data_IF_434899284922
#
_entry.id   IF_434899284922
#
_cell.length_a   1.000
_cell.length_b   1.000
_cell.length_c   1.000
_cell.angle_alpha   90.00
_cell.angle_beta   90.00
_cell.angle_gamma   90.00
#
_symmetry.space_group_name_H-M   'P 1'
#
loop_
_entity.id
_entity.type
_entity.pdbx_description
1 polymer ?
#
# COMPACT_ATOMS: atom_id res chain seq x y z
N UNK A 1 -29.08 -1.28 36.82
CA UNK A 1 -28.08 -0.64 35.28
C UNK A 1 -28.23 -1.49 34.31
N UNK A 2 -28.71 -1.34 32.92
CA UNK A 2 -28.18 -2.27 31.93
C UNK A 2 -27.27 -2.21 31.07
N UNK A 3 -26.13 -3.19 31.34
CA UNK A 3 -24.70 -2.84 30.17
C UNK A 3 -25.40 -2.70 28.52
N UNK A 4 -25.41 -1.79 28.25
CA UNK A 4 -25.39 -1.36 26.70
C UNK A 4 -23.88 -1.08 25.62
N UNK A 5 -22.97 -1.81 26.25
CA UNK A 5 -21.96 -1.69 25.38
C UNK A 5 -21.83 -2.11 24.22
N UNK A 6 -22.48 -3.74 24.23
CA UNK A 6 -22.89 -3.87 22.36
C UNK A 6 -23.46 -2.84 21.81
N UNK A 7 -24.63 -2.10 22.26
CA UNK A 7 -25.52 -1.63 21.44
C UNK A 7 -24.51 -0.18 21.04
N UNK A 8 -24.06 0.19 21.80
CA UNK A 8 -23.11 1.63 21.78
C UNK A 8 -22.17 1.18 20.70
N UNK A 9 -21.33 0.29 20.77
CA UNK A 9 -20.63 -0.13 19.49
C UNK A 9 -21.37 -0.48 18.08
N UNK A 10 -22.26 -0.94 18.30
CA UNK A 10 -22.95 -1.11 17.08
C UNK A 10 -24.04 -0.04 16.38
N UNK A 11 -24.08 1.28 17.54
CA UNK A 11 -24.30 2.09 17.03
C UNK A 11 -22.83 3.04 16.44
N UNK A 12 -21.71 3.17 16.52
CA UNK A 12 -20.93 3.72 16.06
C UNK A 12 -20.53 3.11 14.85
N UNK A 13 -21.12 1.54 14.68
CA UNK A 13 -20.86 0.59 13.33
C UNK A 13 -21.90 1.65 12.24
N UNK A 14 -23.27 1.53 12.69
CA UNK A 14 -24.10 1.52 11.67
C UNK A 14 -24.48 3.45 11.55
N UNK A 15 -23.72 3.98 11.91
CA UNK A 15 -23.57 5.40 11.08
C UNK A 15 -23.74 5.35 10.05
N UNK A 16 -24.26 6.36 9.38
CA UNK A 16 -24.49 6.76 7.93
C UNK A 16 -22.81 7.25 7.42
N UNK A 17 -22.77 6.39 6.05
CA UNK A 17 -21.40 6.47 5.50
C UNK A 17 -21.60 7.95 4.81
N UNK A 18 -21.04 8.95 4.68
CA UNK A 18 -21.17 10.29 3.98
C UNK A 18 -20.20 9.81 2.32
N UNK A 19 -20.85 10.82 1.62
CA UNK A 19 -20.13 10.82 0.47
C UNK A 19 -18.93 11.49 0.93
N UNK A 20 -17.49 11.11 0.21
CA UNK A 20 -16.49 11.55 0.52
C UNK A 20 -16.38 13.67 0.34
N UNK A 21 -15.91 13.93 1.84
CA UNK A 21 -16.05 15.58 1.81
C UNK A 21 -14.90 15.86 1.07
N UNK A 22 -15.39 17.50 0.35
CA UNK A 22 -13.48 17.64 0.23
C UNK A 22 -12.97 18.28 1.16
N UNK A 23 -11.54 18.56 0.25
CA UNK A 23 -10.56 19.06 1.80
C UNK A 23 -10.82 20.08 2.36
N UNK A 24 -11.13 21.04 2.19
CA UNK A 24 -11.90 21.89 2.67
C UNK A 24 -12.32 21.77 3.87
N UNK A 25 -13.50 21.25 3.73
CA UNK A 25 -14.90 20.83 4.62
C UNK A 25 -13.93 19.63 5.54
N UNK A 26 -12.93 19.35 5.38
CA UNK A 26 -12.59 18.03 5.87
C UNK A 26 -12.68 18.24 8.23
N UNK A 27 -12.00 19.26 8.11
CA UNK A 27 -11.55 20.39 9.31
C UNK A 27 -12.79 19.94 10.07
N UNK A 28 -13.86 20.94 9.56
CA UNK A 28 -14.96 20.76 9.75
C UNK A 28 -15.93 19.21 10.51
N UNK A 29 -15.96 18.53 9.52
CA UNK A 29 -16.16 17.26 9.52
C UNK A 29 -15.74 16.41 10.45
N UNK A 30 -14.38 16.66 10.53
CA UNK A 30 -13.32 16.54 12.09
C UNK A 30 -14.24 16.86 13.52
N UNK A 31 -14.49 17.90 13.45
CA UNK A 31 -14.42 19.44 14.59
C UNK A 31 -16.23 18.51 15.15
N UNK A 32 -16.79 18.08 14.06
CA UNK A 32 -18.15 17.98 14.47
C UNK A 32 -18.42 17.17 15.53
N UNK A 33 -19.68 17.52 16.52
CA UNK A 33 -19.93 17.08 17.55
C UNK A 33 -20.78 15.68 17.58
N UNK A 34 -20.40 14.86 18.47
CA UNK A 34 -21.17 13.58 18.60
C UNK A 34 -22.53 13.70 18.87
N UNK A 35 -23.80 13.36 17.83
CA UNK A 35 -24.98 13.36 18.50
C UNK A 35 -25.72 12.91 19.78
N UNK A 36 -26.64 12.92 20.78
CA UNK A 36 -26.63 12.85 22.01
C UNK A 36 -27.10 11.41 22.11
N UNK A 37 -26.99 10.19 21.18
CA UNK A 37 -27.82 8.93 20.74
C UNK A 37 -26.23 8.28 20.63
N UNK A 38 -25.13 8.61 20.35
CA UNK A 38 -23.40 8.44 20.46
C UNK A 38 -22.93 8.86 21.51
N UNK A 39 -23.19 9.70 22.34
CA UNK A 39 -22.71 9.24 23.29
C UNK A 39 -22.38 8.31 24.45
N UNK A 40 -21.30 8.03 25.04
CA UNK A 40 -21.20 6.73 25.52
C UNK A 40 -22.25 6.71 27.03
N UNK A 41 -22.89 6.26 27.18
CA UNK A 41 -23.22 6.30 28.87
C UNK A 41 -22.40 5.91 29.98
N UNK A 42 -22.29 6.54 30.98
CA UNK A 42 -21.65 5.63 32.14
C UNK A 42 -22.35 6.64 33.49
N UNK A 43 -22.17 5.61 34.56
CA UNK A 43 -23.01 5.34 35.76
C UNK A 43 -22.22 6.96 36.53
N UNK A 44 -22.87 8.09 37.58
CA UNK A 44 -22.65 9.10 37.62
C UNK A 44 -20.69 8.61 38.42
N UNK A 45 -20.69 8.16 39.41
CA UNK A 45 -19.30 7.77 40.23
C UNK A 45 -18.30 7.65 38.71
N UNK A 46 -18.70 6.81 37.64
CA UNK A 46 -17.96 6.37 36.38
C UNK A 46 -17.43 8.10 36.24
N UNK A 47 -18.48 8.62 35.54
CA UNK A 47 -18.09 9.85 35.22
C UNK A 47 -17.49 10.83 35.73
N UNK A 48 -17.63 11.16 37.70
CA UNK A 48 -16.99 11.78 38.17
C UNK A 48 -15.15 11.63 38.58
N UNK A 49 -15.33 10.32 38.66
CA UNK A 49 -13.74 9.81 38.59
C UNK A 49 -12.91 10.17 37.28
N UNK A 50 -13.84 10.73 36.03
CA UNK A 50 -12.91 11.24 35.00
C UNK A 50 -12.68 12.68 35.01
N UNK A 51 -12.56 13.48 35.90
CA UNK A 51 -13.04 14.71 36.80
C UNK A 51 -11.65 14.56 37.15
N UNK A 52 -10.64 15.53 36.46
CA UNK A 52 -9.57 16.30 37.42
C UNK A 52 -9.38 17.35 37.67
N UNK A 53 -9.17 17.73 38.60
CA UNK A 53 -8.74 19.36 39.33
C UNK A 53 -7.29 19.58 39.36
N UNK A 54 -6.16 18.23 38.34
CA UNK A 54 -5.22 18.44 38.70
C UNK A 54 -4.34 19.66 37.64
N UNK A 55 -3.67 20.80 37.52
CA UNK A 55 -3.58 21.49 36.47
C UNK A 55 -2.58 20.84 35.35
N UNK A 56 -1.95 20.41 35.79
CA UNK A 56 -0.79 19.60 34.54
C UNK A 56 -2.05 18.27 33.71
N UNK A 57 -2.97 18.44 34.39
CA UNK A 57 -4.20 17.25 33.40
C UNK A 57 -5.94 17.41 33.62
N UNK A 58 -5.92 18.81 34.09
CA UNK A 58 -7.05 19.28 33.87
C UNK A 58 -8.36 18.80 32.88
N UNK A 59 -9.30 18.17 33.42
CA UNK A 59 -10.61 17.55 32.85
C UNK A 59 -11.93 17.78 33.37
N UNK A 60 -12.62 18.59 32.81
CA UNK A 60 -13.86 19.36 33.40
C UNK A 60 -14.63 18.23 33.17
N UNK A 61 -16.23 18.44 33.29
CA UNK A 61 -17.56 18.49 33.04
C UNK A 61 -17.82 18.16 31.19
N UNK A 62 -17.32 19.91 30.70
CA UNK A 62 -17.58 19.90 29.78
C UNK A 62 -16.75 19.68 28.59
N UNK A 63 -15.71 18.86 29.07
CA UNK A 63 -14.77 18.10 28.37
C UNK A 63 -15.35 17.04 28.47
N UNK A 64 -15.83 16.25 29.32
CA UNK A 64 -15.84 14.61 29.30
C UNK A 64 -17.55 14.32 28.72
N UNK A 65 -18.19 15.52 28.75
CA UNK A 65 -19.70 15.63 27.65
C UNK A 65 -19.46 15.80 25.78
N UNK A 66 -18.32 15.96 26.07
CA UNK A 66 -17.65 15.68 24.47
C UNK A 66 -18.09 14.44 23.89
N UNK A 67 -18.09 13.00 24.55
CA UNK A 67 -17.71 11.79 24.50
C UNK A 67 -18.85 10.82 25.43
N UNK A 68 -19.09 11.42 26.48
CA UNK A 68 -19.47 10.69 27.43
C UNK A 68 -21.30 11.51 27.98
N UNK A 69 -22.23 10.75 28.11
CA UNK A 69 -23.07 11.36 29.09
C UNK A 69 -23.20 10.31 30.27
N UNK A 70 -24.40 10.84 31.30
CA UNK A 70 -24.65 10.34 32.46
C UNK A 70 -25.88 10.16 32.85
N UNK A 71 -25.82 8.59 32.91
CA UNK A 71 -27.06 7.42 32.85
C UNK A 71 -27.40 7.03 34.19
N UNK A 72 -28.82 6.82 34.72
CA UNK A 72 -28.76 6.31 35.87
C UNK A 72 -29.09 4.49 35.45
N UNK A 73 -29.73 4.60 34.23
CA UNK A 73 -30.14 3.20 33.96
C UNK A 73 -29.50 2.68 32.76
N UNK A 74 -28.58 3.02 32.26
CA UNK A 74 -27.56 2.38 30.99
C UNK A 74 -25.62 2.63 31.53
N UNK A 75 -25.10 1.56 30.96
CA UNK A 75 -23.66 1.59 31.01
C UNK A 75 -23.11 0.89 30.07
N UNK A 76 -22.30 1.29 29.43
CA UNK A 76 -21.23 1.39 28.58
C UNK A 76 -19.96 1.36 28.81
N UNK A 77 -19.93 0.48 30.07
CA UNK A 77 -18.56 0.58 30.68
C UNK A 77 -17.60 -0.68 29.84
N UNK A 78 -18.17 -1.53 29.51
CA UNK A 78 -17.33 -2.33 28.46
C UNK A 78 -16.79 -1.83 27.18
N UNK A 79 -16.80 -0.99 26.28
CA UNK A 79 -17.21 -0.14 25.04
C UNK A 79 -15.90 0.80 26.20
N UNK A 80 -16.39 1.80 26.79
CA UNK A 80 -15.42 2.78 27.77
C UNK A 80 -14.11 2.31 28.18
N UNK A 81 -14.06 0.73 28.44
CA UNK A 81 -12.92 0.00 28.85
C UNK A 81 -11.70 -0.14 27.75
N UNK A 82 -12.28 -0.53 26.72
CA UNK A 82 -12.02 -1.19 25.36
C UNK A 82 -11.73 0.08 24.70
N UNK A 83 -12.52 1.03 24.09
CA UNK A 83 -11.79 2.55 23.63
C UNK A 83 -11.53 3.68 24.25
N UNK A 84 -11.61 3.58 25.27
CA UNK A 84 -11.19 5.13 26.09
C UNK A 84 -9.84 5.19 27.05
N UNK A 85 -10.50 4.32 28.22
CA UNK A 85 -9.66 3.65 29.29
C UNK A 85 -8.11 4.33 29.35
N UNK A 86 -7.80 3.27 28.19
CA UNK A 86 -5.79 3.38 28.00
C UNK A 86 -5.59 4.65 27.50
N UNK A 87 -6.25 5.52 26.33
CA UNK A 87 -6.37 6.78 25.74
C UNK A 87 -5.90 7.95 27.00
N UNK A 88 -7.63 7.68 28.07
CA UNK A 88 -7.71 8.67 29.65
C UNK A 88 -6.10 8.22 30.37
N UNK A 89 -6.23 7.15 30.75
CA UNK A 89 -5.60 7.07 32.22
C UNK A 89 -3.98 6.60 31.91
N UNK A 90 -3.50 6.33 30.46
CA UNK A 90 -2.09 6.84 30.32
C UNK A 90 -1.51 7.96 29.66
N UNK A 91 -0.46 8.45 31.03
CA UNK A 91 0.00 9.71 30.53
C UNK A 91 1.32 9.47 29.33
N UNK A 92 1.46 10.76 28.69
CA UNK A 92 2.77 10.62 27.57
C UNK A 92 3.59 10.35 28.49
N UNK A 93 4.65 9.55 27.78
CA UNK A 93 5.92 9.12 28.06
C UNK A 93 6.70 10.61 28.08
N UNK A 94 7.94 10.92 28.98
CA UNK A 94 8.81 11.95 29.53
C UNK A 94 9.38 12.58 28.32
N UNK A 95 9.81 14.16 27.93
CA UNK A 95 10.21 14.57 26.61
C UNK A 95 11.72 13.95 26.19
N UNK A 96 12.43 13.33 27.33
CA UNK A 96 13.70 12.40 27.43
C UNK A 96 13.39 11.05 26.29
N UNK A 97 12.24 10.92 26.08
CA UNK A 97 12.05 9.38 25.56
C UNK A 97 12.25 9.25 24.35
N UNK A 98 12.75 8.27 24.25
CA UNK A 98 13.04 7.50 22.34
C UNK A 98 11.05 7.70 22.08
N UNK A 99 11.73 7.38 20.81
CA UNK A 99 10.44 7.09 19.61
C UNK A 99 9.66 5.90 20.21
N UNK A 100 10.79 4.88 20.72
CA UNK A 100 9.89 3.35 20.82
C UNK A 100 9.35 3.71 22.23
N UNK A 101 9.43 4.97 23.28
CA UNK A 101 8.79 4.99 24.49
C UNK A 101 7.51 5.15 24.06
N UNK A 102 7.26 5.79 23.20
CA UNK A 102 5.69 6.70 22.98
C UNK A 102 5.04 5.83 21.67
N UNK A 103 5.33 4.65 21.60
CA UNK A 103 4.80 3.75 20.69
C UNK A 103 3.45 3.25 21.13
N UNK A 104 3.37 2.89 22.30
CA UNK A 104 2.53 2.07 23.50
C UNK A 104 1.71 3.56 23.57
N UNK A 105 1.91 4.41 23.41
CA UNK A 105 0.99 5.99 23.39
C UNK A 105 0.07 6.16 22.65
N UNK A 106 0.86 6.10 21.48
CA UNK A 106 0.67 6.48 20.32
C UNK A 106 -0.86 5.01 19.76
N UNK A 107 -0.06 3.78 20.43
CA UNK A 107 -1.74 2.56 19.61
C UNK A 107 -2.47 3.02 20.70
N UNK A 108 -2.06 3.51 22.02
CA UNK A 108 -3.93 3.71 22.45
C UNK A 108 -4.62 5.01 22.54
N UNK A 109 -3.82 5.99 21.52
CA UNK A 109 -4.96 7.36 21.31
C UNK A 109 -5.11 7.14 19.75
N UNK A 110 -4.73 6.60 19.19
CA UNK A 110 -4.93 6.28 17.22
C UNK A 110 -5.34 4.34 17.20
N UNK A 111 -4.43 3.13 17.71
CA UNK A 111 -4.68 2.59 17.18
C UNK A 111 -5.72 1.29 17.38
N UNK A 112 -5.48 1.11 18.56
CA UNK A 112 -6.74 0.51 19.20
C UNK A 112 -8.13 1.36 19.22
N UNK A 113 -8.41 2.34 19.32
CA UNK A 113 -9.38 3.51 19.21
C UNK A 113 -10.13 2.78 17.23
N UNK A 114 -8.80 3.05 16.73
CA UNK A 114 -9.28 2.69 15.00
C UNK A 114 -10.11 1.31 14.81
N UNK A 115 -9.01 0.58 15.21
CA UNK A 115 -9.03 -1.20 14.78
C UNK A 115 -10.74 -1.52 15.50
N UNK A 116 -11.12 -0.67 16.73
CA UNK A 116 -12.19 -0.85 17.54
C UNK A 116 -13.42 -0.22 16.93
N UNK A 117 -13.11 0.91 15.85
CA UNK A 117 -14.11 0.75 15.26
C UNK A 117 -14.22 0.30 14.10
N UNK A 118 -13.30 0.43 13.37
CA UNK A 118 -13.26 -0.24 11.87
C UNK A 118 -12.93 -1.83 12.01
N UNK A 119 -13.00 -2.95 12.40
CA UNK A 119 -13.06 -4.26 13.23
C UNK A 119 -12.26 -5.10 11.47
N UNK A 120 -13.03 -4.58 10.59
CA UNK A 120 -12.14 -5.05 9.33
C UNK A 120 -10.91 -4.80 8.90
N UNK A 121 -10.33 -3.82 9.23
CA UNK A 121 -8.82 -3.29 9.21
C UNK A 121 -7.98 -4.09 9.86
N UNK A 122 -6.97 -3.81 9.70
CA UNK A 122 -6.02 -4.24 9.91
C UNK A 122 -4.17 -3.24 10.04
N UNK A 123 -4.15 -3.31 11.03
CA UNK A 123 -2.96 -2.20 11.32
C UNK A 123 -1.55 -3.43 11.13
N UNK A 124 -0.50 -2.66 10.29
CA UNK A 124 0.87 -2.40 10.18
C UNK A 124 1.81 -1.99 11.07
N UNK A 125 2.89 -1.80 11.76
CA UNK A 125 3.36 -1.33 12.70
C UNK A 125 5.16 -1.35 12.13
N UNK A 126 5.64 -0.59 11.83
CA UNK A 126 7.56 -0.55 11.37
C UNK A 126 7.95 -1.15 12.75
N UNK A 127 8.15 -2.27 12.70
CA UNK A 127 8.95 -3.19 14.42
C UNK A 127 9.83 -3.35 13.61
N UNK A 128 10.81 -2.28 14.22
CA UNK A 128 12.83 -2.35 13.75
C UNK A 128 12.89 -3.97 14.00
N UNK A 129 12.38 -4.85 14.53
CA UNK A 129 12.91 -6.31 14.65
C UNK A 129 13.34 -6.90 13.85
N UNK A 130 13.45 -7.13 12.36
CA UNK A 130 13.58 -7.41 11.18
C UNK A 130 14.57 -6.16 10.34
N UNK A 131 15.92 -5.58 11.04
CA UNK A 131 16.41 -4.67 10.45
C UNK A 131 16.46 -5.46 8.95
N UNK A 132 16.02 -4.51 7.80
CA UNK A 132 16.18 -4.03 6.86
C UNK A 132 16.44 -2.53 6.33
N UNK A 133 17.37 -2.00 6.04
CA UNK A 133 17.90 -0.35 6.01
C UNK A 133 17.00 0.72 5.07
N UNK A 134 16.76 -0.55 4.27
CA UNK A 134 15.71 0.09 3.13
C UNK A 134 14.24 -0.36 3.21
N UNK A 135 13.52 -0.14 4.13
CA UNK A 135 12.14 -0.01 4.13
C UNK A 135 11.32 1.09 4.07
N UNK A 136 10.68 1.03 2.84
CA UNK A 136 9.79 2.69 2.64
C UNK A 136 8.73 2.29 3.36
N UNK A 137 8.37 2.33 4.77
CA UNK A 137 7.54 1.14 5.31
C UNK A 137 7.06 2.50 6.62
N UNK A 138 5.71 3.32 6.20
CA UNK A 138 5.07 4.28 7.53
C UNK A 138 5.59 3.40 8.75
N UNK A 139 6.03 4.21 9.56
CA UNK A 139 5.51 3.85 10.86
C UNK A 139 4.71 2.79 11.81
N UNK A 140 3.21 3.42 11.19
CA UNK A 140 1.99 2.78 11.41
C UNK A 140 1.45 3.08 10.36
N UNK A 141 0.46 1.87 9.98
CA UNK A 141 -0.56 1.83 8.70
C UNK A 141 -1.65 1.14 9.06
N UNK A 142 -2.79 1.89 8.80
CA UNK A 142 -4.03 0.90 8.77
C UNK A 142 -4.56 0.52 7.38
N UNK A 143 -5.26 -0.76 7.53
CA UNK A 143 -5.28 -1.63 6.26
C UNK A 143 -6.76 -1.87 5.89
N UNK A 144 -7.47 -1.56 5.11
CA UNK A 144 -8.70 -2.20 4.95
C UNK A 144 -8.70 -2.88 3.32
N UNK A 145 -9.41 -4.03 3.10
CA UNK A 145 -9.20 -4.48 2.11
C UNK A 145 -8.26 -4.26 1.23
N UNK A 146 -6.97 -4.33 1.84
CA UNK A 146 -5.45 -4.46 1.30
C UNK A 146 -4.84 -3.20 0.80
N UNK A 147 -5.45 -2.14 1.38
CA UNK A 147 -5.11 -0.87 1.05
C UNK A 147 -4.72 -0.23 2.59
N UNK A 148 -3.50 0.87 2.08
CA UNK A 148 -3.16 1.31 2.98
C UNK A 148 -3.82 3.21 3.40
N UNK A 149 -5.13 3.11 4.16
CA UNK A 149 -5.83 4.36 3.84
C UNK A 149 -5.94 5.28 5.16
N UNK A 150 -5.17 4.49 5.87
CA UNK A 150 -4.80 5.65 7.05
C UNK A 150 -3.40 5.45 7.39
N UNK A 151 -1.94 6.52 7.49
CA UNK A 151 -0.62 6.14 7.55
C UNK A 151 -0.27 6.87 8.73
N UNK A 152 0.89 6.76 9.11
CA UNK A 152 1.52 7.76 10.57
C UNK A 152 2.86 7.58 10.02
N UNK A 153 3.34 8.37 10.33
CA UNK A 153 4.63 8.73 10.83
C UNK A 153 5.16 9.47 12.16
N UNK A 154 6.26 8.97 12.87
CA UNK A 154 6.30 9.11 14.58
C UNK A 154 7.44 9.28 14.71
N UNK A 155 7.88 10.93 15.65
CA UNK A 155 8.60 10.90 16.27
C UNK A 155 9.12 11.58 17.37
N UNK A 156 9.80 11.15 18.12
CA UNK A 156 10.08 12.02 19.61
C UNK A 156 10.25 13.22 19.26
N UNK A 157 10.26 14.13 20.19
CA UNK A 157 10.89 15.65 20.22
C UNK A 157 12.22 15.87 19.50
N UNK A 158 12.59 15.46 18.83
CA UNK A 158 13.95 15.32 17.69
C UNK A 158 13.52 15.70 16.53
N UNK A 159 14.73 16.70 16.26
CA UNK A 159 14.60 17.24 14.72
C UNK A 159 14.65 16.59 13.66
N UNK A 160 13.60 15.76 13.33
CA UNK A 160 13.29 14.69 12.11
C UNK A 160 11.83 15.49 11.45
N UNK A 161 11.78 15.98 10.60
CA UNK A 161 10.54 16.18 9.48
C UNK A 161 9.39 15.28 9.72
N UNK A 162 8.61 14.63 10.32
CA UNK A 162 7.89 13.12 10.27
C UNK A 162 6.90 13.69 8.78
N UNK A 163 6.30 14.72 8.69
CA UNK A 163 5.72 15.51 7.73
C UNK A 163 6.07 15.01 6.61
N UNK A 164 7.25 15.46 6.01
CA UNK A 164 8.52 15.65 4.88
C UNK A 164 8.46 14.27 4.42
N UNK A 165 8.94 13.27 5.82
CA UNK A 165 8.73 11.55 5.35
C UNK A 165 7.64 10.72 5.03
N UNK A 166 6.89 11.50 5.49
CA UNK A 166 5.25 10.72 5.28
C UNK A 166 4.90 10.67 3.53
N UNK A 167 5.67 12.02 3.44
CA UNK A 167 5.29 12.54 1.47
C UNK A 167 6.30 11.75 0.99
N UNK A 168 7.59 11.73 1.01
CA UNK A 168 8.83 11.13 0.30
C UNK A 168 8.01 9.37 0.88
N UNK A 169 7.58 8.52 1.34
CA UNK A 169 7.41 7.57 1.52
C UNK A 169 5.66 6.79 1.32
N UNK A 170 5.15 7.84 -0.08
CA UNK A 170 4.38 7.63 -0.64
C UNK A 170 4.54 7.47 -1.98
N UNK A 171 3.90 6.72 -2.52
CA UNK A 171 3.74 6.61 -3.74
C UNK A 171 2.16 6.49 -4.51
N UNK A 172 1.53 7.15 -5.34
CA UNK A 172 0.22 7.78 -5.56
C UNK A 172 -0.51 6.19 -5.67
N UNK A 173 -1.22 5.62 -5.93
CA UNK A 173 -1.84 4.16 -6.16
C UNK A 173 -3.74 4.35 -5.58
N UNK A 174 -4.11 5.54 -4.99
CA UNK A 174 -5.56 5.26 -4.62
C UNK A 174 -6.10 5.82 -5.60
N UNK A 175 -6.28 6.11 -6.75
CA UNK A 175 -7.61 6.29 -7.93
C UNK A 175 -8.80 5.27 -7.91
N UNK A 176 -9.74 5.84 -7.83
CA UNK A 176 -10.59 7.06 -7.91
C UNK A 176 -10.48 8.59 -6.70
N UNK A 177 -9.54 7.97 -5.75
CA UNK A 177 -10.26 8.68 -3.89
C UNK A 177 -9.55 10.27 -4.42
N UNK A 178 -10.43 11.22 -4.22
CA UNK A 178 -9.55 12.52 -3.85
C UNK A 178 -8.18 12.18 -3.33
N UNK A 179 -8.31 11.55 -1.71
CA UNK A 179 -7.09 11.75 -0.69
C UNK A 179 -7.53 10.53 -0.10
N UNK A 180 -6.49 10.09 0.52
CA UNK A 180 -6.54 9.33 1.58
C UNK A 180 -5.61 10.18 3.06
N UNK A 181 -5.92 9.49 4.07
CA UNK A 181 -5.80 9.74 5.38
C UNK A 181 -4.56 9.90 6.19
N UNK A 182 -3.73 10.15 7.20
CA UNK A 182 -3.03 10.10 7.60
C UNK A 182 -2.45 10.83 8.99
N UNK A 183 -1.34 10.84 9.90
CA UNK A 183 -0.58 11.89 10.64
C UNK A 183 0.24 11.81 10.44
N UNK A 184 1.38 12.75 11.09
CA UNK A 184 2.41 12.93 11.76
C UNK A 184 2.68 13.29 12.83
N UNK A 185 3.16 12.87 13.93
CA UNK A 185 3.69 12.72 15.26
C UNK A 185 5.00 13.28 15.61
N UNK A 186 4.77 14.19 16.68
CA UNK A 186 5.91 14.99 17.21
C UNK A 186 5.24 14.31 19.26
N UNK A 187 6.50 13.61 19.48
CA UNK A 187 6.22 13.42 20.74
C UNK A 187 4.64 13.04 21.38
N UNK A 188 3.47 13.78 22.17
CA UNK A 188 2.30 14.13 22.22
C UNK A 188 1.43 14.76 21.68
N UNK A 189 2.43 15.63 20.37
CA UNK A 189 1.37 16.14 19.08
C UNK A 189 1.13 15.29 17.53
N UNK A 190 -0.28 15.58 17.95
CA UNK A 190 -0.61 14.38 16.46
C UNK A 190 -1.52 15.95 15.58
N UNK A 191 -1.07 16.01 14.45
CA UNK A 191 -1.53 16.37 13.09
C UNK A 191 -2.00 15.38 12.29
N UNK A 192 -3.55 15.54 11.92
CA UNK A 192 -3.85 14.91 11.08
C UNK A 192 -3.67 15.61 10.02
N UNK A 193 -3.30 14.89 8.34
CA UNK A 193 -3.89 15.10 7.51
C UNK A 193 -4.06 14.52 6.50
N UNK A 194 -5.00 15.21 4.99
CA UNK A 194 -5.35 14.45 4.16
C UNK A 194 -3.99 14.81 3.13
N UNK A 195 -4.12 13.29 2.19
CA UNK A 195 -2.68 13.09 1.58
C UNK A 195 -3.29 12.96 0.02
N UNK A 196 -3.01 13.94 -1.13
CA UNK A 196 -3.95 13.48 -2.65
C UNK A 196 -2.71 13.32 -3.45
N UNK A 197 -3.30 12.94 -4.55
CA UNK A 197 -2.17 12.62 -5.62
C UNK A 197 -1.43 13.95 -5.79
N UNK A 198 -0.08 13.42 -6.74
CA UNK A 198 0.53 14.88 -7.14
C UNK A 198 -0.13 15.60 -8.28
N UNK A 199 0.62 16.81 -8.11
CA UNK A 199 0.32 17.64 -9.02
C UNK A 199 0.75 17.19 -10.57
N UNK A 200 -0.12 17.49 -11.67
CA UNK A 200 0.75 17.68 -12.87
C UNK A 200 2.22 17.46 -13.02
N UNK A 201 3.64 16.70 -13.38
CA UNK A 201 4.97 17.47 -13.18
C UNK A 201 5.33 17.17 -11.97
N UNK A 202 4.22 16.77 -10.70
CA UNK A 202 5.28 16.17 -9.53
C UNK A 202 5.12 15.01 -9.48
N UNK A 203 5.94 14.09 -8.75
CA UNK A 203 5.85 12.93 -8.07
C UNK A 203 5.76 12.79 -6.48
N UNK A 204 5.87 13.78 -5.74
CA UNK A 204 5.04 14.16 -4.64
C UNK A 204 3.96 14.62 -3.83
N UNK A 205 3.41 13.75 -3.07
CA UNK A 205 1.99 14.11 -3.12
C UNK A 205 1.73 15.05 -2.25
N UNK A 206 0.52 15.43 -2.46
CA UNK A 206 0.21 17.02 -1.46
C UNK A 206 -0.57 16.58 -0.22
N UNK A 207 0.11 17.18 0.81
CA UNK A 207 -0.17 17.20 2.45
C UNK A 207 -1.05 18.76 2.97
N UNK A 208 -2.40 18.11 2.92
CA UNK A 208 -2.85 19.35 4.08
C UNK A 208 -3.08 18.66 5.18
N UNK A 209 -2.78 19.40 6.30
CA UNK A 209 -3.35 19.54 7.39
C UNK A 209 -4.63 20.01 8.00
N UNK A 210 -5.46 18.71 8.80
CA UNK A 210 -6.42 19.43 8.96
C UNK A 210 -6.89 19.04 10.23
N UNK A 211 -6.78 18.81 11.44
CA UNK A 211 -6.31 18.91 12.29
C UNK A 211 -5.55 19.23 13.00
N UNK A 212 -5.49 19.39 14.43
CA UNK A 212 -4.19 18.97 15.54
C UNK A 212 -4.57 18.81 16.48
N UNK A 213 -4.43 17.73 17.55
CA UNK A 213 -4.16 17.23 18.69
C UNK A 213 -3.54 17.35 19.25
N UNK A 214 -3.33 18.18 20.62
CA UNK A 214 -2.68 17.80 21.57
C UNK A 214 -3.23 16.56 22.59
N UNK A 215 -2.02 15.39 23.14
CA UNK A 215 -2.38 14.88 23.59
C UNK A 215 -1.93 14.40 25.23
N UNK A 216 -1.46 15.58 25.73
CA UNK A 216 -1.01 16.30 26.98
C UNK A 216 -2.06 15.79 27.94
N UNK A 217 -3.22 16.21 27.66
CA UNK A 217 -3.99 16.27 28.82
C UNK A 217 -5.14 15.73 28.63
N UNK A 218 -5.95 14.71 29.60
CA UNK A 218 -7.29 14.20 29.57
C UNK A 218 -8.26 14.53 28.70
N UNK A 219 -8.44 16.19 28.43
CA UNK A 219 -9.68 16.79 28.08
C UNK A 219 -9.36 17.00 26.36
N UNK A 220 -7.72 16.67 26.00
CA UNK A 220 -7.18 16.95 24.90
C UNK A 220 -7.57 15.52 24.05
N UNK A 221 -6.98 14.52 24.77
CA UNK A 221 -7.28 12.95 24.55
C UNK A 221 -8.98 12.79 24.56
N UNK A 222 -9.67 13.66 24.98
CA UNK A 222 -11.20 13.46 24.64
C UNK A 222 -11.74 13.59 23.49
N UNK A 223 -10.98 15.16 23.05
CA UNK A 223 -11.23 15.97 21.78
C UNK A 223 -10.89 15.35 20.32
N UNK A 224 -9.07 14.19 20.87
CA UNK A 224 -8.70 13.37 19.68
C UNK A 224 -9.88 12.30 19.00
N UNK A 225 -10.17 11.58 20.51
CA UNK A 225 -10.93 10.59 20.23
C UNK A 225 -12.57 10.59 19.35
N UNK A 226 -13.09 12.02 20.01
CA UNK A 226 -14.04 12.62 18.82
C UNK A 226 -13.69 12.37 17.54
N UNK A 227 -12.19 13.04 17.17
CA UNK A 227 -11.76 13.54 15.72
C UNK A 227 -11.70 12.10 15.14
N UNK A 228 -11.09 10.82 15.97
CA UNK A 228 -10.83 9.71 15.59
C UNK A 228 -12.29 8.94 14.82
N UNK A 229 -13.47 9.49 15.85
CA UNK A 229 -14.47 8.81 15.71
C UNK A 229 -15.28 9.19 14.62
N UNK A 230 -15.01 10.62 14.40
CA UNK A 230 -15.49 11.24 12.91
C UNK A 230 -14.31 10.77 11.37
N UNK A 231 -13.23 10.65 11.75
CA UNK A 231 -12.03 10.03 11.06
C UNK A 231 -12.42 8.45 10.60
N UNK A 232 -12.94 7.97 11.27
CA UNK A 232 -13.55 6.42 10.98
C UNK A 232 -14.16 6.40 9.74
N UNK A 233 -15.13 7.18 9.68
CA UNK A 233 -16.32 7.46 8.64
C UNK A 233 -15.71 7.76 7.25
N UNK A 234 -14.81 8.57 7.16
CA UNK A 234 -13.91 8.80 6.40
C UNK A 234 -13.09 7.80 5.32
N UNK A 235 -12.54 7.17 6.56
CA UNK A 235 -11.58 5.99 5.94
C UNK A 235 -12.65 4.61 5.50
N UNK A 236 -13.65 4.43 5.73
CA UNK A 236 -14.71 3.87 5.41
C UNK A 236 -15.28 4.23 3.74
N UNK A 237 -15.39 5.03 3.71
CA UNK A 237 -15.83 6.21 2.49
C UNK A 237 -14.90 6.38 1.47
N UNK A 238 -13.79 6.32 1.98
CA UNK A 238 -12.17 5.94 1.15
C UNK A 238 -12.09 4.66 0.74
N UNK A 239 -12.49 3.99 1.75
CA UNK A 239 -12.46 2.28 0.66
C UNK A 239 -13.19 2.38 -0.10
N UNK A 240 -14.40 2.32 0.03
CA UNK A 240 -15.72 2.20 -0.96
C UNK A 240 -15.48 3.08 -2.43
N UNK A 241 -15.05 4.28 -2.23
CA UNK A 241 -14.56 4.90 -3.64
C UNK A 241 -13.31 4.07 -4.08
N UNK A 242 -12.62 3.42 -3.71
CA UNK A 242 -11.35 2.87 -4.27
C UNK A 242 -11.64 1.72 -4.36
N UNK A 243 -12.58 0.34 -4.08
CA UNK A 243 -12.38 -0.62 -4.30
C UNK A 243 -11.59 -1.59 -3.78
N UNK A 244 -11.79 -2.98 -4.26
CA UNK A 244 -10.37 -4.04 -3.53
C UNK A 244 -9.85 -4.07 -4.26
N UNK A 245 -8.41 -3.83 -3.59
CA UNK A 245 -6.57 -4.14 -3.70
C UNK A 245 -6.55 -5.61 -3.95
N UNK A 246 -5.86 -5.85 -4.70
CA UNK A 246 -5.56 -7.60 -5.18
C UNK A 246 -4.69 -8.14 -4.20
N UNK A 247 -3.57 -7.12 -3.99
CA UNK A 247 -2.57 -7.63 -3.02
C UNK A 247 -2.42 -6.85 -1.78
N UNK A 248 -2.59 -7.08 -0.55
CA UNK A 248 -1.99 -6.33 0.79
C UNK A 248 -0.82 -5.44 0.62
N UNK A 249 -0.93 -3.92 0.50
CA UNK A 249 0.34 -3.32 1.16
C UNK A 249 0.46 -3.90 1.98
N UNK A 250 2.38 -3.37 2.08
CA UNK A 250 3.08 -4.09 3.50
C UNK A 250 2.71 -5.67 4.57
N UNK A 251 2.22 -6.24 3.23
CA UNK A 251 1.75 -7.77 4.05
C UNK A 251 2.31 -8.56 3.08
N UNK A 252 3.13 -10.03 4.13
CA UNK A 252 3.60 -10.93 2.54
C UNK A 252 2.65 -11.91 2.20
N UNK A 253 2.38 -11.81 1.22
CA UNK A 253 2.01 -12.92 0.29
C UNK A 253 2.62 -14.65 0.17
N UNK A 254 2.18 -15.53 0.25
CA UNK A 254 2.48 -16.51 0.17
C UNK A 254 2.93 -17.06 -1.11
N UNK A 255 4.22 -18.32 -0.50
CA UNK A 255 5.29 -18.83 -1.27
C UNK A 255 6.51 -18.09 -1.50
N UNK A 256 6.66 -16.98 -1.62
CA UNK A 256 7.74 -16.04 -1.76
C UNK A 256 7.10 -14.79 -1.18
N UNK A 257 7.82 -14.32 -0.22
CA UNK A 257 7.37 -13.13 1.08
C UNK A 257 7.47 -11.46 0.01
N UNK A 258 6.71 -11.64 -0.72
CA UNK A 258 6.58 -10.52 -1.45
C UNK A 258 5.98 -9.40 -0.87
N UNK A 259 6.49 -8.44 -0.38
CA UNK A 259 6.22 -7.25 0.38
C UNK A 259 6.33 -5.60 -0.93
N UNK A 260 4.89 -4.98 -1.06
CA UNK A 260 4.81 -3.76 -1.46
C UNK A 260 5.28 -3.11 -0.66
N UNK A 261 6.35 -2.22 -0.53
CA UNK A 261 6.66 -0.76 -0.09
C UNK A 261 5.85 -0.07 -0.58
N UNK A 262 6.26 0.94 -0.32
CA UNK A 262 6.28 3.11 -0.41
C UNK A 262 6.73 2.78 -2.25
N UNK A 263 7.64 2.71 -2.48
CA UNK A 263 8.25 2.71 -3.74
C UNK A 263 8.79 1.57 -4.04
N UNK A 264 9.41 0.92 -3.19
CA UNK A 264 10.32 -0.71 -3.48
C UNK A 264 9.12 -1.78 -3.65
N UNK A 265 9.69 -2.73 -3.86
CA UNK A 265 9.26 -3.94 -4.16
C UNK A 265 10.25 -4.80 -3.31
N UNK A 266 9.87 -5.82 -1.92
CA UNK A 266 10.76 -6.72 -1.61
C UNK A 266 10.53 -7.88 -1.53
N UNK A 267 11.21 -8.50 -1.96
CA UNK A 267 11.26 -10.02 -1.89
C UNK A 267 11.94 -11.05 -1.00
N UNK A 268 11.71 -11.96 -0.25
CA UNK A 268 11.91 -12.62 0.52
C UNK A 268 12.10 -13.85 0.27
N UNK A 269 13.18 -14.88 0.20
CA UNK A 269 13.16 -15.94 -0.45
C UNK A 269 13.14 -16.90 1.42
N UNK A 270 12.41 -17.94 1.17
CA UNK A 270 12.29 -18.65 2.47
C UNK A 270 12.19 -20.11 2.15
N UNK A 271 12.85 -20.75 1.87
CA UNK A 271 13.12 -21.86 1.55
C UNK A 271 14.00 -22.70 2.94
N UNK A 272 13.49 -23.81 2.87
CA UNK A 272 13.85 -24.43 4.36
C UNK A 272 15.22 -24.73 4.17
N UNK A 273 16.14 -24.53 3.33
CA UNK A 273 17.80 -24.68 2.89
C UNK A 273 18.32 -23.31 2.27
N UNK A 274 18.93 -22.61 2.95
CA UNK A 274 19.13 -21.55 3.27
C UNK A 274 20.51 -21.41 1.57
N UNK A 275 21.12 -22.55 1.49
CA UNK A 275 22.07 -22.31 0.34
C UNK A 275 21.21 -21.88 -1.12
N UNK A 276 19.93 -22.87 -0.96
CA UNK A 276 18.91 -22.24 -2.23
C UNK A 276 18.53 -20.99 -2.12
N UNK A 277 17.91 -20.28 -1.19
CA UNK A 277 17.85 -19.00 -1.13
C UNK A 277 18.56 -18.20 -1.44
N UNK A 278 20.09 -18.28 -1.06
CA UNK A 278 20.94 -17.77 -1.10
C UNK A 278 21.58 -17.63 -2.77
N UNK A 279 21.72 -18.75 -3.86
CA UNK A 279 21.36 -19.06 -5.03
C UNK A 279 20.48 -18.61 -5.37
N UNK A 280 19.53 -17.68 -5.40
CA UNK A 280 18.37 -17.41 -6.29
C UNK A 280 18.68 -15.94 -6.03
N UNK A 281 19.07 -15.47 -4.95
CA UNK A 281 19.60 -13.59 -5.01
C UNK A 281 21.13 -13.72 -5.99
N UNK A 282 21.42 -14.54 -5.62
CA UNK A 282 22.67 -14.48 -6.62
C UNK A 282 22.80 -14.48 -8.32
N UNK A 283 21.60 -15.59 -8.51
CA UNK A 283 20.94 -15.23 -9.89
C UNK A 283 19.99 -13.83 -9.99
N UNK A 284 19.38 -13.50 -9.12
CA UNK A 284 18.61 -12.40 -9.52
C UNK A 284 19.92 -10.85 -9.67
N UNK A 285 20.83 -11.10 -8.86
CA UNK A 285 22.28 -10.22 -9.15
C UNK A 285 22.89 -10.33 -10.28
N UNK A 286 22.77 -11.64 -10.87
CA UNK A 286 23.42 -11.61 -12.59
C UNK A 286 22.89 -10.76 -13.80
N UNK A 287 21.35 -11.65 -13.15
CA UNK A 287 20.34 -11.06 -13.87
C UNK A 287 20.23 -9.44 -13.99
N UNK A 288 19.84 -8.45 -13.38
CA UNK A 288 19.91 -7.44 -12.88
C UNK A 288 21.35 -6.58 -13.32
N UNK A 289 22.73 -7.33 -12.94
CA UNK A 289 23.51 -6.63 -13.49
C UNK A 289 23.80 -6.61 -15.00
N UNK A 290 23.40 -7.76 -15.62
CA UNK A 290 23.43 -7.82 -17.22
C UNK A 290 22.23 -6.81 -17.39
N UNK A 291 21.04 -6.26 -17.13
CA UNK A 291 20.25 -5.79 -17.38
C UNK A 291 20.44 -4.16 -17.80
N UNK A 292 21.28 -3.75 -16.81
CA UNK A 292 22.38 -2.45 -16.19
C UNK A 292 23.02 -2.66 -17.08
N UNK A 293 23.69 -3.44 -17.44
CA UNK A 293 25.46 -3.31 -18.60
C UNK A 293 24.73 -3.08 -20.02
N UNK A 294 23.34 -3.76 -20.40
CA UNK A 294 22.83 -3.57 -21.71
C UNK A 294 21.89 -2.13 -21.67
N UNK A 295 21.60 -1.96 -20.75
CA UNK A 295 20.77 -0.34 -20.84
C UNK A 295 19.34 -0.93 -21.35
N UNK A 296 18.71 -2.16 -20.55
CA UNK A 296 17.54 -2.53 -21.00
C UNK A 296 16.37 -1.15 -20.83
N UNK A 297 15.64 -1.36 -21.44
CA UNK A 297 14.25 -0.15 -20.97
C UNK A 297 13.49 -0.85 -20.20
N UNK A 298 12.26 -0.18 -19.52
CA UNK A 298 11.36 -0.54 -19.02
C UNK A 298 11.34 -1.64 -18.26
N UNK A 299 11.92 -1.43 -17.53
CA UNK A 299 12.45 -2.69 -16.53
C UNK A 299 12.09 -1.95 -15.00
N UNK A 300 12.18 -2.99 -14.09
CA UNK A 300 12.72 -2.65 -12.91
C UNK A 300 14.64 -3.10 -12.52
N UNK A 301 14.36 -2.44 -11.66
CA UNK A 301 16.33 -2.07 -11.27
C UNK A 301 16.38 -3.10 -9.36
N UNK A 302 17.67 -3.63 -9.47
CA UNK A 302 17.79 -3.84 -7.88
C UNK A 302 18.69 -2.68 -7.43
N UNK A 303 17.77 -2.58 -6.71
CA UNK A 303 18.28 -1.54 -5.65
C UNK A 303 19.22 -1.98 -4.39
N UNK A 304 18.70 -3.07 -4.15
CA UNK A 304 19.70 -3.54 -2.98
C UNK A 304 19.48 -5.25 -2.87
N UNK A 305 20.29 -5.85 -2.10
CA UNK A 305 20.33 -7.32 -1.89
C UNK A 305 20.89 -7.30 -0.74
N UNK A 306 20.57 -8.57 0.39
CA UNK A 306 21.16 -9.15 1.25
C UNK A 306 21.65 -11.07 1.20
N UNK A 307 22.47 -11.23 1.84
CA UNK A 307 22.31 -12.78 2.03
C UNK A 307 23.10 -13.13 3.45
N UNK A 308 22.32 -12.50 4.58
CA UNK A 308 23.03 -12.67 6.19
C UNK A 308 22.53 -13.02 6.76
N UNK A 309 22.74 -13.50 8.42
CA UNK A 309 21.73 -13.96 9.43
C UNK A 309 20.64 -13.36 9.79
N UNK A 310 21.48 -11.75 9.63
CA UNK A 310 20.41 -10.38 10.23
C UNK A 310 18.93 -10.19 9.05
N UNK A 311 19.53 -10.02 8.12
CA UNK A 311 18.42 -9.81 7.05
C UNK A 311 17.63 -11.22 6.31
N UNK A 312 18.42 -11.86 6.37
CA UNK A 312 18.04 -13.14 5.70
C UNK A 312 18.49 -13.10 3.37
N UNK A 313 17.76 -13.81 2.99
CA UNK A 313 18.11 -14.21 1.84
C UNK A 313 17.34 -12.75 0.91
N UNK A 314 17.21 -11.74 0.60
CA UNK A 314 16.50 -10.49 0.28
C UNK A 314 16.82 -9.62 -0.71
N UNK A 315 16.08 -9.26 -1.85
CA UNK A 315 16.39 -8.49 -2.77
C UNK A 315 15.28 -7.50 -2.24
N UNK A 316 15.68 -5.99 -2.88
CA UNK A 316 15.15 -4.70 -3.53
C UNK A 316 14.53 -4.49 -4.50
N UNK A 317 13.50 -4.15 -5.17
CA UNK A 317 13.58 -3.44 -6.51
C UNK A 317 12.98 -2.21 -6.75
N UNK A 318 13.17 -1.32 -8.00
CA UNK A 318 12.37 -0.41 -7.90
C UNK A 318 12.47 -0.31 -9.76
N UNK A 319 11.57 0.94 -9.90
CA UNK A 319 10.70 1.77 -9.68
C UNK A 319 9.80 0.36 -8.98
N UNK A 320 8.91 1.04 -8.16
CA UNK A 320 7.18 0.13 -7.97
C UNK A 320 6.41 0.81 -8.80
N UNK A 321 5.65 -0.10 -9.53
CA UNK A 321 4.08 -0.17 -10.07
C UNK A 321 3.40 -0.05 -10.03
N UNK A 322 2.48 -0.54 -10.49
CA UNK A 322 0.75 -0.42 -10.31
C UNK A 322 0.53 -1.37 -10.91
N UNK A 323 -0.32 -2.45 -10.44
CA UNK A 323 -1.00 -3.47 -11.13
C UNK A 323 -2.36 -3.26 -11.87
N UNK A 324 -2.24 -2.94 -12.71
CA UNK A 324 -3.11 -2.89 -13.53
C UNK A 324 -3.70 -3.43 -14.96
N UNK A 325 -4.45 -3.33 -15.39
CA UNK A 325 -5.00 -4.14 -16.78
C UNK A 325 -4.69 -3.22 -17.76
N UNK A 326 -4.67 -3.03 -18.95
CA UNK A 326 -5.28 -1.61 -19.85
C UNK A 326 -6.69 -1.70 -20.16
N UNK A 327 -7.35 -0.30 -20.12
CA UNK A 327 -8.55 -0.65 -20.12
C UNK A 327 -9.66 -0.38 -21.22
N UNK A 328 -8.42 0.05 -22.47
CA UNK A 328 -8.36 0.85 -23.30
C UNK A 328 -7.92 0.49 -24.69
N UNK A 329 -7.59 0.19 -26.20
CA UNK A 329 -6.94 -0.27 -27.03
C UNK A 329 -5.20 1.38 -27.00
N UNK A 330 -5.50 2.02 -26.73
CA UNK A 330 -4.31 3.24 -26.30
C UNK A 330 -3.38 2.74 -25.11
N UNK A 331 -3.86 2.22 -23.99
CA UNK A 331 -3.31 1.41 -23.01
C UNK A 331 -2.87 0.27 -22.94
N UNK A 332 -3.43 -0.18 -23.98
CA UNK A 332 -2.80 -1.61 -24.39
C UNK A 332 -1.57 -1.88 -25.29
N UNK A 333 -1.88 -0.93 -26.53
CA UNK A 333 -0.79 -0.54 -27.35
C UNK A 333 0.60 0.26 -26.99
N UNK A 334 0.20 0.92 -26.04
CA UNK A 334 1.05 1.94 -24.78
C UNK A 334 2.06 0.54 -24.17
N UNK A 335 1.41 -0.26 -23.34
CA UNK A 335 1.98 -1.18 -22.43
C UNK A 335 2.82 -2.68 -23.07
N UNK A 336 2.63 -2.53 -24.80
CA UNK A 336 3.03 -4.08 -25.63
C UNK A 336 3.93 -3.46 -26.42
N UNK A 337 4.17 -2.16 -26.25
CA UNK A 337 5.50 -1.29 -27.07
C UNK A 337 6.21 -1.18 -25.83
N UNK A 338 5.95 -1.02 -24.93
CA UNK A 338 6.55 -0.75 -23.95
C UNK A 338 7.51 -2.37 -23.08
N UNK A 339 7.01 -3.71 -23.56
CA UNK A 339 7.35 -4.68 -23.59
C UNK A 339 8.15 -4.89 -24.63
N UNK A 340 7.94 -4.78 -26.16
CA UNK A 340 8.68 -4.76 -27.11
C UNK A 340 10.16 -4.52 -27.49
N UNK A 341 10.00 -3.43 -26.49
CA UNK A 341 11.31 -2.29 -26.64
C UNK A 341 12.26 -2.47 -25.45
N UNK A 342 11.56 -3.29 -24.58
CA UNK A 342 12.44 -3.86 -23.61
C UNK A 342 12.83 -5.59 -24.35
N UNK A 343 12.10 -6.33 -25.07
CA UNK A 343 12.58 -7.55 -25.60
C UNK A 343 13.46 -7.07 -26.94
N UNK A 344 13.77 -5.82 -27.37
CA UNK A 344 14.84 -5.48 -28.61
C UNK A 344 15.95 -5.16 -28.17
N UNK A 345 16.06 -4.94 -26.74
CA UNK A 345 17.82 -5.30 -25.96
C UNK A 345 17.73 -6.18 -25.80
N UNK A 346 16.98 -7.35 -25.01
CA UNK A 346 17.49 -8.78 -24.25
C UNK A 346 17.39 -9.74 -25.26
N UNK A 347 16.98 -9.50 -26.74
CA UNK A 347 16.83 -10.56 -27.55
C UNK A 347 18.03 -10.23 -28.56
N UNK A 348 18.74 -9.15 -28.28
CA UNK A 348 20.06 -8.86 -29.51
C UNK A 348 21.22 -9.76 -29.24
N UNK A 349 22.04 -10.48 -30.57
CA UNK A 349 23.12 -11.87 -30.33
C UNK A 349 23.76 -11.53 -29.79
N UNK A 350 24.41 -10.61 -28.96
CA UNK A 350 25.59 -10.75 -27.84
C UNK A 350 24.70 -10.63 -26.97
N UNK A 351 25.17 -12.14 -25.85
CA UNK A 351 24.47 -12.86 -25.02
C UNK A 351 22.84 -12.32 -24.56
N UNK A 352 22.13 -12.81 -25.36
CA UNK A 352 20.69 -12.78 -25.19
C UNK A 352 20.15 -13.34 -24.03
N UNK A 353 19.38 -12.54 -23.61
CA UNK A 353 18.09 -13.40 -22.07
C UNK A 353 17.00 -13.31 -22.60
N UNK A 354 16.13 -14.63 -22.05
CA UNK A 354 15.03 -14.72 -22.65
C UNK A 354 14.10 -14.27 -20.69
N UNK A 355 13.20 -14.11 -20.67
CA UNK A 355 12.09 -13.51 -19.51
C UNK A 355 11.36 -14.78 -19.27
N UNK A 356 11.04 -15.74 -20.48
CA UNK A 356 9.85 -17.09 -20.01
C UNK A 356 8.84 -16.96 -19.22
N UNK A 357 8.69 -15.72 -18.55
CA UNK A 357 7.32 -15.78 -17.70
C UNK A 357 6.39 -14.56 -18.21
N UNK A 358 6.37 -14.12 -19.22
CA UNK A 358 5.90 -12.66 -19.69
C UNK A 358 4.60 -12.75 -19.43
N UNK A 359 3.93 -11.91 -18.54
CA UNK A 359 2.62 -12.29 -18.49
C UNK A 359 1.57 -10.99 -17.81
N UNK A 360 0.35 -10.93 -17.92
CA UNK A 360 -0.50 -9.61 -17.16
C UNK A 360 0.13 -9.39 -15.68
N UNK A 361 0.57 -10.49 -14.34
CA UNK A 361 0.86 -10.06 -13.52
C UNK A 361 2.51 -9.53 -13.28
N UNK A 362 3.03 -9.67 -14.27
CA UNK A 362 4.55 -9.25 -14.63
C UNK A 362 4.81 -8.28 -15.29
N UNK A 363 3.39 -7.63 -15.82
CA UNK A 363 3.64 -5.97 -16.70
C UNK A 363 2.90 -5.12 -15.50
N UNK A 364 3.40 -4.18 -15.08
CA UNK A 364 2.91 -3.30 -14.11
C UNK A 364 2.88 -1.98 -15.50
N UNK A 365 2.14 -0.80 -14.66
CA UNK A 365 1.99 0.55 -14.99
C UNK A 365 3.29 1.32 -14.19
N UNK A 366 3.48 2.12 -14.88
CA UNK A 366 4.18 3.61 -13.70
C UNK A 366 3.40 4.61 -13.02
N UNK A 367 3.10 4.57 -11.96
CA UNK A 367 2.39 5.54 -11.01
C UNK A 367 2.08 7.17 -11.99
N UNK A 368 3.90 7.35 -11.65
CA UNK A 368 4.14 8.59 -12.11
C UNK A 368 3.41 8.95 -14.27
N UNK A 369 3.69 7.59 -14.69
CA UNK A 369 3.76 7.98 -16.18
C UNK A 369 2.82 6.91 -17.02
N UNK A 370 1.46 7.82 -17.16
CA UNK A 370 0.27 6.28 -17.38
C UNK A 370 0.58 5.96 -18.35
N UNK A 371 1.68 6.37 -19.48
CA UNK A 371 1.62 5.67 -20.94
C UNK A 371 2.99 4.80 -20.43
N UNK A 372 3.13 4.54 -19.75
CA UNK A 372 4.80 3.96 -19.40
C UNK A 372 4.60 2.58 -18.72
N UNK A 373 4.83 1.21 -19.18
CA UNK A 373 4.53 -0.21 -18.62
C UNK A 373 5.94 -0.41 -18.34
N UNK A 374 6.27 -0.90 -17.46
CA UNK A 374 7.27 -1.86 -16.69
C UNK A 374 7.44 -3.88 -16.69
N UNK A 375 8.32 -4.83 -17.43
CA UNK A 375 8.73 -5.89 -16.94
C UNK A 375 9.15 -5.80 -15.94
N UNK A 376 8.57 -6.86 -15.02
CA UNK A 376 9.20 -7.22 -13.70
C UNK A 376 9.12 -8.70 -13.42
N UNK A 377 9.82 -9.53 -12.67
CA UNK A 377 9.79 -11.08 -12.27
C UNK A 377 10.69 -11.77 -12.76
N UNK A 378 12.02 -11.44 -13.09
CA UNK A 378 13.06 -11.88 -13.73
C UNK A 378 13.46 -13.16 -12.90
N UNK A 379 12.83 -13.62 -12.13
CA UNK A 379 13.64 -15.19 -11.22
C UNK A 379 13.21 -16.07 -12.14
N UNK A 380 12.39 -16.09 -13.31
CA UNK A 380 12.75 -17.85 -14.42
C UNK A 380 13.41 -16.82 -15.55
N UNK A 381 14.02 -16.34 -15.78
CA UNK A 381 14.75 -15.59 -16.64
C UNK A 381 16.10 -16.28 -16.68
N UNK A 382 16.30 -16.62 -18.41
CA UNK A 382 17.82 -17.58 -18.50
C UNK A 382 18.56 -16.67 -19.81
N UNK A 383 19.62 -17.07 -20.10
CA UNK A 383 20.26 -17.12 -21.29
C UNK A 383 20.71 -18.53 -21.92
N UNK A 384 21.12 -18.66 -22.91
CA UNK A 384 21.30 -19.61 -23.61
C UNK A 384 22.85 -20.69 -23.18
N UNK A 385 22.31 -22.13 -23.33
CA UNK A 385 21.81 -22.52 -23.48
C UNK A 385 20.64 -22.92 -22.38
N UNK A 386 19.56 -22.58 -22.80
CA UNK A 386 18.31 -22.30 -21.68
C UNK A 386 17.37 -24.15 -21.74
N UNK A 387 16.88 -23.82 -20.02
CA UNK A 387 16.42 -24.90 -19.51
C UNK A 387 14.99 -24.77 -19.96
N UNK A 388 14.28 -26.28 -19.99
CA UNK A 388 12.98 -26.34 -19.72
C UNK A 388 12.62 -25.84 -18.74
N UNK A 389 11.36 -24.71 -18.73
CA UNK A 389 10.96 -24.48 -17.57
C UNK A 389 9.51 -25.13 -16.93
N UNK A 390 10.17 -26.09 -17.07
CA UNK A 390 8.77 -27.36 -16.61
C UNK A 390 8.10 -26.68 -14.83
N UNK A 391 8.14 -25.77 -14.27
CA UNK A 391 7.26 -25.25 -12.81
C UNK A 391 6.13 -24.29 -13.48
N UNK A 392 6.35 -24.00 -14.65
CA UNK A 392 4.96 -22.66 -15.43
C UNK A 392 4.03 -23.71 -15.99
N UNK A 393 2.50 -22.91 -16.06
CA UNK A 393 1.93 -23.50 -16.23
C UNK A 393 1.67 -23.67 -17.95
N UNK A 394 1.35 -24.95 -18.22
CA UNK A 394 1.10 -25.00 -19.77
C UNK A 394 0.38 -24.07 -20.59
N UNK A 395 -0.94 -23.82 -19.74
CA UNK A 395 -1.93 -22.88 -20.51
C UNK A 395 -1.85 -21.72 -20.70
N UNK A 396 -0.73 -20.91 -20.61
CA UNK A 396 -0.50 -19.53 -20.48
C UNK A 396 1.17 -19.22 -20.72
N UNK A 397 1.93 -20.40 -21.10
CA UNK A 397 3.11 -19.79 -22.00
C UNK A 397 3.21 -20.74 -23.25
N UNK A 398 4.48 -20.24 -24.14
CA UNK A 398 4.64 -20.86 -25.58
C UNK A 398 4.95 -22.18 -25.06
N UNK A 399 4.55 -23.21 -25.96
CA UNK A 399 4.50 -24.75 -25.84
C UNK A 399 6.53 -24.82 -25.74
N UNK A 400 6.82 -24.16 -26.54
CA UNK A 400 8.94 -24.44 -27.00
C UNK A 400 9.25 -23.97 -25.17
N UNK A 401 8.55 -23.67 -24.46
CA UNK A 401 9.57 -22.56 -23.33
C UNK A 401 9.63 -24.24 -22.19
N UNK A 402 8.49 -25.31 -22.71
CA UNK A 402 8.82 -26.55 -22.12
C UNK A 402 9.87 -27.22 -22.89
N UNK A 403 11.02 -26.91 -23.74
CA UNK A 403 11.74 -27.78 -24.63
C UNK A 403 12.59 -26.81 -24.32
N UNK A 404 14.40 -27.77 -24.68
CA UNK A 404 15.86 -27.29 -23.61
C UNK A 404 16.37 -26.31 -25.50
N UNK A 405 16.72 -25.59 -24.93
CA UNK A 405 17.21 -25.25 -26.44
C UNK A 405 16.71 -23.87 -26.88
N UNK A 406 15.15 -23.29 -26.59
CA UNK A 406 14.18 -22.47 -26.91
C UNK A 406 14.98 -21.38 -26.97
N UNK A 407 14.91 -19.85 -28.00
CA UNK A 407 15.19 -18.79 -28.06
C UNK A 407 14.04 -17.71 -27.61
N UNK A 408 14.18 -16.85 -28.25
CA UNK A 408 13.17 -15.84 -27.58
C UNK A 408 11.96 -15.47 -28.42
N UNK A 409 11.77 -16.48 -29.05
CA UNK A 409 10.32 -16.82 -29.33
C UNK A 409 9.08 -16.87 -28.80
N UNK A 410 10.04 -17.73 -27.51
CA UNK A 410 8.90 -17.96 -26.72
C UNK A 410 8.50 -16.40 -25.55
N UNK A 411 9.00 -15.21 -25.66
CA UNK A 411 8.79 -14.20 -25.26
C UNK A 411 7.35 -12.99 -26.29
N UNK A 412 7.88 -13.36 -27.32
CA UNK A 412 7.38 -13.04 -28.61
C UNK A 412 5.84 -14.01 -28.07
N UNK A 413 5.56 -15.03 -28.56
CA UNK A 413 4.31 -16.03 -28.29
C UNK A 413 3.62 -15.26 -27.01
N UNK A 414 4.50 -15.03 -26.08
CA UNK A 414 3.82 -14.45 -24.49
C UNK A 414 3.63 -13.06 -24.81
N UNK A 415 4.30 -12.13 -25.50
CA UNK A 415 3.53 -10.48 -26.22
C UNK A 415 1.83 -10.76 -26.79
N UNK A 416 2.40 -11.58 -27.77
CA UNK A 416 0.81 -12.53 -28.55
C UNK A 416 -0.27 -12.67 -27.33
N UNK A 417 -0.13 -13.35 -26.54
CA UNK A 417 -1.08 -13.97 -25.33
C UNK A 417 -1.03 -12.73 -24.80
N UNK A 418 -0.53 -11.93 -24.17
CA UNK A 418 -0.84 -10.47 -23.60
C UNK A 418 -2.00 -9.67 -24.58
N UNK A 419 -2.02 -9.97 -25.16
CA UNK A 419 -3.02 -9.27 -26.76
C UNK A 419 -4.13 -9.77 -26.49
N UNK A 420 -4.37 -10.87 -26.54
CA UNK A 420 -5.13 -12.42 -27.00
C UNK A 420 -5.87 -12.23 -26.02
N UNK A 421 -5.25 -12.03 -24.65
CA UNK A 421 -6.10 -11.81 -23.13
C UNK A 421 -6.76 -10.99 -23.30
N UNK A 422 -6.02 -9.74 -23.42
CA UNK A 422 -6.58 -8.04 -23.31
C UNK A 422 -7.76 -8.09 -24.41
N UNK A 423 -8.43 -8.84 -25.21
CA UNK A 423 -9.28 -8.86 -26.21
C UNK A 423 -10.82 -9.35 -25.25
N UNK A 424 -10.61 -10.32 -24.49
CA UNK A 424 -11.63 -10.04 -23.17
C UNK A 424 -12.39 -9.23 -22.89
N UNK A 425 -11.26 -8.30 -22.27
CA UNK A 425 -11.82 -7.46 -21.30
C UNK A 425 -12.29 -6.55 -22.10
N UNK A 426 -11.30 -5.61 -23.46
CA UNK A 426 -11.08 -4.41 -23.80
C UNK A 426 -12.64 -4.37 -25.19
N UNK A 427 -13.28 -3.90 -24.80
CA UNK A 427 -14.56 -3.36 -25.25
C UNK A 427 -14.12 -2.82 -26.65
N UNK A 428 -14.49 -3.47 -27.94
CA UNK A 428 -13.96 -2.45 -29.18
C UNK A 428 -12.58 -2.75 -30.03
N UNK A 429 -11.71 -3.75 -28.95
CA UNK A 429 -10.68 -3.72 -29.36
C UNK A 429 -10.22 -3.73 -31.39
N UNK A 430 -9.46 -3.01 -31.81
CA UNK A 430 -9.59 -4.11 -33.07
C UNK A 430 -8.92 -4.90 -33.79
N UNK A 431 -9.89 -5.56 -34.67
CA UNK A 431 -9.78 -6.57 -35.14
C UNK A 431 -8.19 -6.93 -35.65
N UNK A 432 -7.37 -6.13 -36.10
CA UNK A 432 -6.30 -5.78 -36.59
C UNK A 432 -5.20 -6.67 -35.67
N UNK A 433 -5.50 -5.77 -34.52
CA UNK A 433 -4.96 -5.65 -33.73
C UNK A 433 -5.07 -7.57 -32.85
N UNK A 434 -6.21 -7.92 -33.02
CA UNK A 434 -6.16 -9.16 -31.92
C UNK A 434 -5.67 -10.40 -33.31
N UNK A 435 -6.19 -10.28 -34.28
CA UNK A 435 -5.26 -10.99 -35.66
C UNK A 435 -3.42 -10.76 -35.79
N UNK A 436 -2.90 -9.79 -35.25
CA UNK A 436 -1.69 -9.15 -34.58
C UNK A 436 -1.04 -10.38 -33.59
N UNK A 437 -2.04 -10.52 -32.44
CA UNK A 437 -1.65 -11.19 -31.28
C UNK A 437 -1.98 -12.52 -31.53
N UNK A 438 -2.73 -13.06 -32.56
CA UNK A 438 -2.44 -14.93 -32.66
C UNK A 438 -1.30 -14.95 -33.68
N UNK A 439 -1.30 -14.26 -34.80
CA UNK A 439 -0.01 -14.18 -35.06
C UNK A 439 1.18 -14.40 -34.49
N UNK A 440 1.53 -13.25 -33.55
CA UNK A 440 2.62 -13.79 -32.86
C UNK A 440 2.73 -14.66 -31.98
N UNK A 441 1.77 -15.89 -31.44
CA UNK A 441 1.18 -16.81 -31.07
C UNK A 441 1.74 -18.13 -32.15
N UNK A 442 1.61 -17.56 -33.63
CA UNK A 442 1.57 -18.84 -34.53
C UNK A 442 3.78 -19.58 -34.97
N UNK A 443 3.41 -19.88 -35.64
CA UNK A 443 4.62 -20.55 -36.16
C UNK A 443 5.28 -19.79 -37.15
N UNK A 444 4.59 -18.24 -37.47
CA UNK A 444 5.13 -17.29 -38.42
C UNK A 444 4.69 -15.96 -37.70
N UNK A 445 5.61 -15.90 -36.71
CA UNK A 445 5.93 -14.79 -35.90
C UNK A 445 7.02 -13.85 -35.87
N UNK A 446 6.43 -12.97 -36.16
CA UNK A 446 7.14 -11.50 -36.34
C UNK A 446 8.65 -11.44 -35.86
N UNK A 447 9.71 -10.27 -35.92
CA UNK A 447 10.67 -10.25 -35.58
C UNK A 447 10.18 -9.06 -34.34
N UNK A 448 10.87 -8.80 -33.64
CA UNK A 448 10.29 -7.77 -32.36
C UNK A 448 9.97 -6.42 -33.18
N UNK A 449 11.45 -6.18 -33.84
CA UNK A 449 11.35 -4.76 -34.64
C UNK A 449 10.24 -4.69 -35.60
N UNK A 450 9.65 -5.81 -36.37
CA UNK A 450 8.93 -5.67 -37.01
C UNK A 450 7.28 -5.60 -36.46
N UNK A 451 7.27 -5.99 -34.81
CA UNK A 451 5.81 -5.89 -34.21
C UNK A 451 5.97 -4.53 -33.69
N UNK A 452 7.15 -3.89 -33.05
CA UNK A 452 7.38 -2.26 -32.76
C UNK A 452 6.62 -1.50 -34.01
N UNK A 453 7.06 -1.55 -35.13
CA UNK A 453 6.92 -0.84 -36.25
C UNK A 453 5.53 -0.97 -36.34
N UNK A 454 4.85 -2.72 -36.65
CA UNK A 454 3.35 -2.64 -36.72
C UNK A 454 2.43 -1.72 -35.73
N UNK A 455 2.59 -2.36 -34.35
CA UNK A 455 2.28 -1.21 -33.66
C UNK A 455 2.24 0.40 -33.15
N UNK A 456 3.68 0.84 -33.72
CA UNK A 456 3.65 2.19 -33.55
C UNK A 456 3.05 2.95 -35.01
N UNK A 457 2.59 1.93 -36.08
CA UNK A 457 2.04 2.72 -37.00
C UNK A 457 0.41 2.78 -36.61
N UNK A 458 -0.26 1.48 -35.41
CA UNK A 458 -1.69 1.77 -35.08
C UNK A 458 -1.42 2.88 -33.84
N UNK A 459 -0.81 3.14 -33.40
CA UNK A 459 -0.54 3.97 -32.06
C UNK A 459 -0.83 5.78 -32.88
N UNK A 460 -0.70 5.96 -34.42
CA UNK A 460 -0.97 7.16 -35.00
C UNK A 460 -2.46 7.64 -35.24
#
# INVERSE_FOLDING_TARGET
>A
VVDVSARTLENFKKRPKPTLPPINELVDFLERPLSEDLKIPLLQYQYDCLISNNFEDLCTSQDLNILFCVSKFENSFGFYSKFVSASLWNNPPSNVGTEYSFVSFWDNNIRYPLELLLPDGNSVRNTSKHMSTNRDRPDYGFLLSNACLFRGEEKSFLNEDPRAELGNKLVWTYEPAPYILGYYANGPTVEFVAICSPQPGSTEPNIFNIAKSGLQTKAQRILHLRRMINLSLIIESIHNAIGLHDFPEFYPVKRRIIEVCATKVKKTFTHSYPAINYGRVEKLRNIYKKLEVKGVPNVDKLFASYCDEKHGAVVYLEPKGIRVNPSNQEELLNAIICILETLEVLHSEDDPIFHQDIRWPNVVRLSNEKSKWILIDWDDSDSPPTRPASHLAKDNHAPEVFEAGHGGEVDIWSVGRLITDASIWITGLSHNIIEFGEQMQSNNKPSVYDAINFLKSLAK
#
